data_IF_605001078897
#
_entry.id   IF_605001078897
#
_cell.length_a   1.000
_cell.length_b   1.000
_cell.length_c   1.000
_cell.angle_alpha   90.00
_cell.angle_beta   90.00
_cell.angle_gamma   90.00
#
_symmetry.space_group_name_H-M   'P 1'
#
loop_
_entity.id
_entity.type
_entity.pdbx_description
1 polymer ?
#
# COMPACT_ATOMS: atom_id res chain seq x y z
N UNK A 1 -4.89 -5.84 4.33
CA UNK A 1 -6.35 -6.50 3.74
C UNK A 1 -7.18 -5.38 3.00
N UNK A 2 -8.11 -5.35 1.83
CA UNK A 2 -9.10 -4.51 1.13
C UNK A 2 -10.64 -5.18 1.49
N UNK A 3 -11.06 -4.39 2.02
CA UNK A 3 -12.69 -4.82 2.44
C UNK A 3 -13.53 -3.89 1.85
N UNK A 4 -14.60 -4.39 1.29
CA UNK A 4 -15.09 -2.77 0.23
C UNK A 4 -16.79 -3.52 0.55
N UNK A 5 -17.80 -2.46 1.04
CA UNK A 5 -19.48 -2.73 1.02
C UNK A 5 -19.84 -2.85 -0.57
N UNK A 6 -20.28 -3.48 -1.19
CA UNK A 6 -20.63 -3.38 -2.64
C UNK A 6 -22.26 -3.32 -2.30
N UNK A 7 -22.88 -1.89 -2.80
CA UNK A 7 -24.62 -2.01 -3.26
C UNK A 7 -24.87 -1.97 -4.28
N UNK A 8 -26.65 -2.44 -4.44
CA UNK A 8 -26.94 -2.34 -5.40
C UNK A 8 -27.66 -0.92 -5.70
N UNK A 9 -27.26 -0.35 -6.39
CA UNK A 9 -27.13 0.75 -6.84
C UNK A 9 -28.62 1.39 -7.04
N UNK A 10 -29.70 0.32 -7.92
CA UNK A 10 -30.66 1.27 -8.01
C UNK A 10 -31.75 0.61 -6.57
N UNK A 11 -31.69 -0.83 -5.93
CA UNK A 11 -32.16 -0.78 -4.45
C UNK A 11 -31.96 0.55 -3.31
N UNK A 12 -30.93 1.27 -3.52
CA UNK A 12 -30.50 2.29 -3.15
C UNK A 12 -31.44 3.48 -3.48
N UNK A 13 -30.95 3.76 -4.90
CA UNK A 13 -32.33 4.77 -5.09
C UNK A 13 -33.92 4.66 -5.01
N UNK A 14 -34.00 3.38 -4.92
CA UNK A 14 -35.47 3.23 -4.51
C UNK A 14 -36.07 3.34 -2.96
N UNK A 15 -34.40 4.10 -1.98
CA UNK A 15 -34.50 3.81 -0.39
C UNK A 15 -34.35 2.09 0.12
N UNK A 16 -33.84 1.79 -0.34
CA UNK A 16 -33.21 0.19 -0.08
C UNK A 16 -31.60 -0.05 0.17
N UNK A 17 -30.91 -0.18 1.31
CA UNK A 17 -29.67 -0.27 1.19
C UNK A 17 -29.40 -2.14 1.18
N UNK A 18 -29.68 -2.48 0.37
CA UNK A 18 -29.20 -3.74 0.06
C UNK A 18 -27.78 -4.16 -0.52
N UNK A 19 -27.19 -4.40 0.30
CA UNK A 19 -25.85 -4.93 -0.20
C UNK A 19 -24.73 -5.83 0.62
N UNK A 20 -23.35 -6.05 0.49
CA UNK A 20 -22.60 -7.46 1.53
C UNK A 20 -21.20 -6.75 1.43
N UNK A 21 -20.61 -6.84 2.39
CA UNK A 21 -19.06 -7.21 2.81
C UNK A 21 -18.77 -7.73 1.41
N UNK A 22 -17.42 -7.62 0.53
CA UNK A 22 -16.31 -8.04 0.17
C UNK A 22 -15.28 -7.84 0.63
N UNK A 23 -14.41 -9.19 0.77
CA UNK A 23 -12.61 -9.28 1.04
C UNK A 23 -12.75 -9.43 0.08
N UNK A 24 -11.58 -8.35 -0.70
CA UNK A 24 -10.31 -8.56 -1.83
C UNK A 24 -9.44 -9.19 -1.38
N UNK A 25 -8.44 -10.13 -2.19
CA UNK A 25 -8.86 -10.86 -3.48
C UNK A 25 -10.22 -11.37 -3.53
N UNK A 26 -11.03 -11.75 -4.55
CA UNK A 26 -12.30 -12.35 -4.72
C UNK A 26 -11.98 -13.08 -5.98
N UNK A 27 -12.69 -14.57 -6.05
CA UNK A 27 -12.55 -15.38 -7.18
C UNK A 27 -13.91 -14.43 -8.45
N UNK A 28 -13.78 -14.66 -9.16
CA UNK A 28 -15.06 -13.97 -10.42
C UNK A 28 -16.48 -14.60 -10.02
N UNK A 29 -16.23 -16.07 -9.76
CA UNK A 29 -17.17 -17.61 -9.66
C UNK A 29 -18.08 -16.72 -8.01
N UNK A 30 -16.83 -16.20 -7.03
CA UNK A 30 -17.77 -16.02 -5.85
C UNK A 30 -18.07 -14.48 -6.24
N UNK A 31 -17.31 -13.37 -6.65
CA UNK A 31 -17.96 -12.25 -6.69
C UNK A 31 -19.86 -12.05 -7.57
N UNK A 32 -19.48 -12.96 -8.76
CA UNK A 32 -20.85 -13.28 -9.46
C UNK A 32 -21.70 -14.00 -8.27
N UNK A 33 -21.78 -14.82 -7.05
CA UNK A 33 -22.71 -15.12 -6.52
C UNK A 33 -23.04 -13.86 -5.53
N UNK A 34 -22.20 -13.08 -5.23
CA UNK A 34 -22.49 -11.93 -3.93
C UNK A 34 -23.48 -10.89 -4.79
N UNK A 35 -23.24 -10.60 -6.33
CA UNK A 35 -24.13 -10.03 -6.90
C UNK A 35 -25.36 -10.41 -7.35
N UNK A 36 -25.56 -12.06 -7.06
CA UNK A 36 -26.78 -12.45 -7.23
C UNK A 36 -27.67 -12.32 -5.60
N UNK A 37 -26.76 -12.62 -4.57
CA UNK A 37 -27.31 -12.11 -2.85
C UNK A 37 -28.17 -11.00 -3.01
N UNK A 38 -27.16 -9.66 -3.88
CA UNK A 38 -27.89 -8.74 -3.09
C UNK A 38 -29.01 -8.20 -5.07
N UNK A 39 -29.31 -9.19 -5.42
CA UNK A 39 -29.97 -8.87 -6.64
C UNK A 39 -29.59 -8.25 -7.63
N UNK A 40 -28.32 -7.76 -8.00
CA UNK A 40 -27.96 -7.39 -9.14
C UNK A 40 -27.40 -8.43 -10.22
N UNK A 41 -28.41 -8.00 -11.70
CA UNK A 41 -28.58 -9.37 -12.55
C UNK A 41 -28.97 -9.15 -14.19
N UNK A 42 -28.56 -9.35 -14.67
CA UNK A 42 -29.22 -9.06 -15.88
C UNK A 42 -30.72 -10.08 -16.51
N UNK A 43 -30.98 -10.46 -15.48
CA UNK A 43 -32.33 -10.76 -15.57
C UNK A 43 -33.41 -10.31 -14.71
N UNK A 44 -34.38 -9.58 -15.08
CA UNK A 44 -35.29 -8.69 -14.13
C UNK A 44 -35.71 -9.97 -12.75
N UNK A 45 -35.98 -8.58 -11.71
CA UNK A 45 -36.78 -9.25 -10.61
C UNK A 45 -38.09 -9.77 -11.14
N UNK A 46 -38.93 -10.28 -10.39
CA UNK A 46 -40.41 -10.47 -9.80
C UNK A 46 -41.13 -9.49 -10.02
N UNK A 47 -41.31 -8.68 -10.11
CA UNK A 47 -42.10 -7.21 -10.67
C UNK A 47 -41.27 -6.32 -12.03
N UNK A 48 -40.22 -7.21 -12.79
CA UNK A 48 -39.86 -7.15 -13.96
C UNK A 48 -39.01 -5.69 -13.96
N UNK A 49 -38.30 -5.29 -12.44
CA UNK A 49 -37.08 -4.76 -12.82
C UNK A 49 -35.44 -4.95 -12.86
N UNK A 50 -34.80 -4.41 -13.42
CA UNK A 50 -33.74 -4.69 -13.57
C UNK A 50 -32.35 -3.85 -13.04
N UNK A 51 -31.82 -4.47 -12.50
CA UNK A 51 -30.50 -4.24 -11.20
C UNK A 51 -29.32 -4.32 -11.79
N UNK A 52 -28.40 -3.89 -12.30
CA UNK A 52 -27.41 -4.27 -13.25
C UNK A 52 -26.21 -3.53 -12.49
N UNK A 53 -26.53 -1.99 -11.47
CA UNK A 53 -25.26 -1.54 -11.28
C UNK A 53 -24.98 -1.76 -9.78
N UNK A 54 -23.81 -1.55 -9.92
CA UNK A 54 -23.32 -1.28 -8.05
C UNK A 54 -22.08 0.38 -7.68
N UNK A 55 -22.14 0.03 -6.30
CA UNK A 55 -21.50 1.30 -6.18
C UNK A 55 -20.87 1.01 -4.89
N UNK A 56 -19.69 1.50 -4.27
CA UNK A 56 -18.95 1.11 -2.67
C UNK A 56 -19.70 2.27 -1.94
N UNK A 57 -20.34 1.80 -1.04
CA UNK A 57 -20.80 2.57 -0.42
C UNK A 57 -19.71 2.65 0.95
N UNK A 58 -18.86 1.95 1.52
CA UNK A 58 -18.04 1.88 2.18
C UNK A 58 -17.23 1.09 2.29
N UNK A 59 -15.47 1.27 2.60
CA UNK A 59 -14.74 0.51 2.46
C UNK A 59 -13.64 0.13 3.70
N UNK A 60 -12.91 -0.89 4.64
CA UNK A 60 -11.72 -0.66 5.16
C UNK A 60 -10.46 -0.98 4.64
N UNK A 61 -9.40 -0.34 4.05
CA UNK A 61 -8.17 -0.72 3.64
C UNK A 61 -7.43 0.87 4.37
N UNK A 62 -6.07 0.27 4.45
CA UNK A 62 -5.54 0.96 4.82
C UNK A 62 -4.00 1.67 4.34
N UNK A 63 -3.87 1.08 2.90
CA UNK A 63 -3.55 1.65 1.88
C UNK A 63 -3.98 2.06 0.52
N UNK A 64 -4.79 2.03 0.32
CA UNK A 64 -5.92 3.00 -0.61
C UNK A 64 -6.67 3.73 -0.62
N UNK A 65 -7.10 4.48 -1.38
CA UNK A 65 -8.61 5.12 -1.07
C UNK A 65 -9.50 4.75 -2.22
N UNK A 66 -10.30 3.93 -1.91
CA UNK A 66 -11.21 3.94 -2.59
C UNK A 66 -12.42 4.62 -2.66
N UNK A 67 -12.81 5.08 -4.15
CA UNK A 67 -13.76 5.64 -4.56
C UNK A 67 -14.97 4.85 -4.85
N UNK A 68 -16.57 5.38 -4.25
CA UNK A 68 -17.88 5.38 -4.43
C UNK A 68 -17.85 4.61 -5.37
N UNK A 69 -17.53 4.80 -6.97
CA UNK A 69 -17.67 3.89 -8.49
C UNK A 69 -16.87 3.29 -9.22
N UNK A 70 -15.75 2.97 -7.91
CA UNK A 70 -14.40 2.37 -8.87
C UNK A 70 -14.48 1.01 -8.81
N UNK A 71 -13.94 0.43 -9.68
CA UNK A 71 -14.48 -0.96 -10.55
C UNK A 71 -13.70 -2.19 -9.61
N UNK A 72 -14.44 -3.05 -9.14
CA UNK A 72 -14.23 -4.20 -8.40
C UNK A 72 -12.87 -4.90 -8.86
N UNK A 73 -13.23 -5.17 -10.26
CA UNK A 73 -12.13 -5.54 -11.14
C UNK A 73 -10.55 -4.97 -10.53
N UNK A 74 -10.72 -3.95 -10.82
CA UNK A 74 -9.28 -3.10 -10.33
C UNK A 74 -8.94 -3.07 -8.76
N UNK A 75 -9.73 -3.12 -8.30
CA UNK A 75 -9.24 -3.42 -7.10
C UNK A 75 -9.19 -4.48 -6.55
N UNK A 76 -9.60 -5.37 -7.64
CA UNK A 76 -9.30 -6.86 -7.15
C UNK A 76 -7.61 -7.05 -7.43
N UNK A 77 -7.33 -6.70 -8.64
CA UNK A 77 -6.18 -6.64 -9.22
C UNK A 77 -5.21 -5.66 -8.67
N UNK A 78 -5.51 -4.78 -7.73
CA UNK A 78 -4.62 -4.01 -6.32
C UNK A 78 -4.60 -4.91 -5.34
N UNK A 79 -5.59 -5.44 -5.03
CA UNK A 79 -5.49 -5.88 -3.99
C UNK A 79 -4.65 -7.46 -3.58
N UNK A 80 -4.60 -8.17 -5.33
CA UNK A 80 -3.63 -9.41 -5.27
C UNK A 80 -2.57 -8.68 -5.87
N UNK A 81 -1.71 -7.79 -6.56
CA UNK A 81 -0.55 -7.04 -6.05
C UNK A 81 0.12 -6.59 -4.69
N UNK A 82 -0.66 -6.75 -4.14
CA UNK A 82 -0.37 -6.43 -2.53
C UNK A 82 -0.36 -7.21 -1.87
N UNK A 83 -1.17 -8.37 -2.12
CA UNK A 83 -0.84 -10.08 -1.30
C UNK A 83 0.53 -10.65 -2.01
N UNK A 84 0.89 -10.56 -3.39
CA UNK A 84 1.96 -11.21 -3.83
C UNK A 84 3.45 -10.41 -2.99
N UNK A 85 3.62 -9.37 -2.27
CA UNK A 85 4.68 -8.92 -1.55
C UNK A 85 4.39 -9.33 -0.12
N UNK A 86 5.66 -9.13 0.17
CA UNK A 86 5.77 -9.77 2.08
C UNK A 86 5.30 -8.34 2.64
N UNK A 87 5.38 -8.68 4.18
CA UNK A 87 5.14 -7.99 4.89
C UNK A 87 6.10 -6.62 4.80
N UNK A 88 7.20 -6.36 5.16
CA UNK A 88 8.29 -5.40 4.61
C UNK A 88 7.46 -4.76 3.42
N UNK A 89 7.82 -5.39 2.34
CA UNK A 89 7.41 -5.23 1.08
C UNK A 89 6.14 -4.15 1.11
N UNK A 90 4.91 -4.71 1.91
CA UNK A 90 3.74 -3.93 1.53
C UNK A 90 3.81 -2.51 2.49
N UNK A 91 4.85 -2.64 3.41
CA UNK A 91 4.74 -1.47 4.46
C UNK A 91 5.56 -0.26 3.38
N UNK A 92 6.70 -0.52 2.61
CA UNK A 92 7.29 0.07 1.89
C UNK A 92 6.32 0.60 0.88
N UNK A 93 5.56 -0.23 0.04
CA UNK A 93 4.74 0.46 -0.80
C UNK A 93 3.60 1.51 0.32
N UNK A 94 3.14 1.25 1.22
CA UNK A 94 2.02 2.09 2.41
C UNK A 94 2.93 3.75 2.43
N UNK A 95 4.18 3.20 2.62
CA UNK A 95 5.03 4.02 2.85
C UNK A 95 5.43 5.23 1.95
N UNK A 96 5.58 4.67 0.49
CA UNK A 96 5.91 5.71 -0.75
C UNK A 96 4.47 6.05 -1.19
N UNK A 97 3.28 6.01 -0.68
CA UNK A 97 1.89 6.26 -1.45
C UNK A 97 2.03 7.33 -0.25
N UNK A 98 2.03 7.00 1.40
CA UNK A 98 1.43 8.30 1.90
C UNK A 98 2.53 9.38 2.12
N UNK A 99 3.83 9.33 2.42
CA UNK A 99 4.79 10.29 2.62
C UNK A 99 5.10 10.90 1.25
N UNK A 100 5.49 9.82 0.28
CA UNK A 100 6.29 10.78 -1.07
C UNK A 100 5.11 10.92 -2.07
N UNK A 101 3.99 10.74 -2.09
CA UNK A 101 2.72 10.84 -2.35
C UNK A 101 2.70 9.91 -4.15
N UNK A 102 3.27 8.92 -4.34
CA UNK A 102 3.24 7.86 -5.28
C UNK A 102 2.00 7.36 -5.19
N UNK A 103 1.92 7.02 -6.58
CA UNK A 103 0.57 6.27 -6.97
C UNK A 103 0.73 4.68 -6.87
N UNK A 104 -0.42 4.05 -6.53
CA UNK A 104 0.11 2.65 -6.46
C UNK A 104 1.07 1.77 -6.82
N UNK A 105 0.60 1.85 -8.45
CA UNK A 105 1.48 1.78 -9.42
C UNK A 105 2.68 1.63 -9.53
N UNK A 106 3.21 3.00 -9.55
CA UNK A 106 4.24 3.73 -8.96
C UNK A 106 5.32 2.97 -7.57
N UNK A 107 4.55 2.54 -7.06
CA UNK A 107 5.16 2.36 -5.60
C UNK A 107 5.63 0.62 -5.88
N UNK A 108 4.64 0.08 -6.56
CA UNK A 108 4.67 -1.42 -6.58
C UNK A 108 5.64 -1.64 -7.73
N UNK A 109 6.25 -0.57 -8.95
CA UNK A 109 7.24 -0.72 -9.98
C UNK A 109 8.51 -0.28 -9.17
N UNK A 110 8.63 -0.02 -8.51
CA UNK A 110 9.91 0.94 -7.30
C UNK A 110 10.22 -0.08 -6.36
N UNK A 111 9.15 -1.31 -6.08
CA UNK A 111 9.22 -2.13 -5.18
C UNK A 111 9.52 -3.73 -5.73
N UNK A 112 8.89 -3.97 -6.98
CA UNK A 112 9.50 -5.17 -7.77
C UNK A 112 11.13 -4.68 -8.34
N UNK A 113 11.63 -3.62 -8.97
CA UNK A 113 12.49 -2.98 -8.98
C UNK A 113 14.00 -3.34 -8.34
N UNK A 114 13.51 -3.49 -6.53
CA UNK A 114 14.03 -2.93 -5.27
C UNK A 114 15.28 -1.64 -5.28
N UNK A 115 14.14 -0.63 -5.77
CA UNK A 115 14.70 0.73 -6.02
C UNK A 115 14.06 1.50 -4.74
N UNK A 116 14.26 0.90 -3.40
CA UNK A 116 14.18 0.97 -2.11
C UNK A 116 15.61 0.09 -0.93
N UNK A 117 15.65 0.67 -0.20
CA UNK A 117 16.78 -0.21 0.76
C UNK A 117 15.95 0.35 2.27
N UNK A 118 15.55 -0.49 3.33
CA UNK A 118 15.33 -0.46 4.57
C UNK A 118 16.34 -0.72 5.57
N UNK A 119 16.26 0.03 6.96
CA UNK A 119 17.22 0.29 7.67
C UNK A 119 17.09 0.12 8.88
N UNK A 120 16.77 -1.27 9.68
CA UNK A 120 15.74 -1.49 10.62
C UNK A 120 16.72 -1.04 11.60
N UNK A 121 15.66 -0.53 12.74
CA UNK A 121 16.43 0.02 14.02
C UNK A 121 17.28 1.35 14.23
N UNK A 122 16.71 1.97 13.32
CA UNK A 122 16.98 3.14 13.26
C UNK A 122 16.19 4.68 13.52
N UNK A 123 16.04 5.14 14.40
CA UNK A 123 15.12 6.54 14.34
C UNK A 123 15.30 7.86 14.47
N UNK A 124 16.66 8.02 13.92
CA UNK A 124 16.98 8.92 12.99
C UNK A 124 17.85 8.52 12.10
N UNK A 125 18.68 10.23 11.37
CA UNK A 125 19.42 9.73 10.61
C UNK A 125 20.98 9.47 11.11
N UNK A 126 21.47 9.69 11.79
CA UNK A 126 23.39 8.76 12.35
C UNK A 126 23.00 7.86 12.55
N UNK A 127 21.49 7.24 13.42
CA UNK A 127 21.20 5.58 12.73
C UNK A 127 21.45 4.92 11.25
N UNK A 128 21.05 5.62 10.85
CA UNK A 128 20.89 5.04 8.95
C UNK A 128 22.80 5.60 8.53
N UNK A 129 23.11 6.41 9.15
CA UNK A 129 24.54 6.38 9.12
C UNK A 129 25.73 5.43 9.45
N UNK A 130 25.23 5.16 10.32
CA UNK A 130 25.97 3.71 11.18
C UNK A 130 25.58 3.01 10.16
N UNK A 131 24.56 1.90 10.01
CA UNK A 131 24.40 1.20 8.65
C UNK A 131 25.19 1.37 7.36
N UNK A 132 24.88 2.61 6.81
CA UNK A 132 25.40 2.68 5.56
C UNK A 132 26.93 3.02 5.83
N UNK A 133 27.94 3.27 6.83
CA UNK A 133 28.97 3.32 7.11
C UNK A 133 29.57 1.86 6.84
N UNK A 134 29.07 0.79 8.17
CA UNK A 134 29.08 -0.04 8.16
C UNK A 134 29.26 -1.26 6.76
N UNK A 135 27.94 -1.36 6.14
CA UNK A 135 27.69 -1.80 4.52
C UNK A 135 28.67 -1.46 3.37
N UNK A 136 28.81 -0.18 3.74
CA UNK A 136 29.57 0.02 2.20
C UNK A 136 30.97 0.11 3.17
N UNK A 137 31.29 -0.44 4.15
CA UNK A 137 32.77 -0.45 4.37
C UNK A 137 33.92 0.84 4.66
N UNK A 138 33.22 2.34 4.82
CA UNK A 138 34.21 3.44 4.49
C UNK A 138 34.94 3.16 5.65
N UNK A 139 34.86 2.87 6.88
CA UNK A 139 35.94 2.47 7.80
C UNK A 139 37.18 1.74 7.33
N UNK A 140 36.35 1.03 6.56
CA UNK A 140 37.19 -0.60 6.83
C UNK A 140 39.06 -0.93 7.17
N UNK A 141 39.62 0.41 6.27
CA UNK A 141 41.01 0.41 6.38
C UNK A 141 41.56 1.80 7.13
N UNK A 142 40.35 2.66 8.14
CA UNK A 142 40.69 3.25 9.04
C UNK A 142 41.40 2.60 9.94
N UNK A 143 42.42 3.22 10.56
CA UNK A 143 42.97 2.83 12.19
C UNK A 143 41.68 3.04 13.21
N UNK A 144 41.82 2.54 14.20
CA UNK A 144 40.24 2.39 15.54
C UNK A 144 40.66 3.67 15.60
N UNK A 145 41.82 3.91 15.72
CA UNK A 145 42.19 5.37 16.32
C UNK A 145 41.37 6.02 16.17
N UNK A 146 41.26 6.66 14.70
CA UNK A 146 40.79 7.81 13.53
C UNK A 146 39.32 7.38 13.63
N UNK A 147 39.04 6.20 13.60
CA UNK A 147 37.68 6.06 13.32
C UNK A 147 36.42 6.33 14.13
N UNK A 148 36.96 6.16 15.38
CA UNK A 148 35.95 6.72 16.84
C UNK A 148 35.73 7.84 16.77
N UNK A 149 36.95 9.01 15.37
CA UNK A 149 36.65 10.19 15.49
C UNK A 149 35.33 10.58 14.12
N UNK A 150 34.68 9.62 13.61
CA UNK A 150 33.85 9.83 12.63
C UNK A 150 32.38 10.36 13.01
N UNK A 151 32.22 11.62 12.09
CA UNK A 151 30.76 12.25 12.61
C UNK A 151 30.06 11.44 11.80
N UNK A 152 29.00 10.52 12.82
CA UNK A 152 28.10 10.02 12.34
C UNK A 152 26.74 11.30 11.46
N UNK A 153 26.74 11.51 13.18
CA UNK A 153 25.77 12.83 12.93
C UNK A 153 25.48 13.95 12.31
N UNK A 154 26.82 13.97 11.49
CA UNK A 154 27.75 15.07 10.24
C UNK A 154 27.05 14.23 8.93
N UNK A 155 27.23 13.02 8.79
CA UNK A 155 26.74 12.60 7.51
C UNK A 155 25.51 11.99 7.11
N UNK A 156 24.84 11.74 8.37
CA UNK A 156 23.58 11.36 8.43
C UNK A 156 22.64 12.49 7.53
N UNK A 157 23.14 13.51 8.64
CA UNK A 157 22.46 14.59 7.64
C UNK A 157 23.04 14.92 6.47
N UNK A 158 24.30 14.86 5.75
CA UNK A 158 24.22 15.45 4.36
C UNK A 158 23.77 14.01 3.47
N UNK A 159 23.56 12.32 4.22
CA UNK A 159 22.46 11.82 3.62
C UNK A 159 21.16 12.20 3.30
N UNK A 160 20.50 12.70 4.18
CA UNK A 160 19.01 13.20 4.79
C UNK A 160 18.81 14.01 3.68
N UNK A 161 20.19 15.08 3.28
CA UNK A 161 19.84 16.20 1.81
C UNK A 161 19.82 15.60 0.74
N UNK A 162 20.29 14.33 0.74
CA UNK A 162 20.72 14.05 -0.80
C UNK A 162 19.73 13.03 -1.55
N UNK A 163 19.16 11.78 -0.34
CA UNK A 163 17.99 11.48 -0.63
C UNK A 163 16.80 11.21 -0.12
N UNK A 164 16.22 10.82 -0.60
CA UNK A 164 14.43 10.25 0.09
C UNK A 164 14.19 10.04 1.45
N UNK A 165 14.44 9.94 2.44
CA UNK A 165 14.40 9.09 3.57
C UNK A 165 13.33 8.94 4.60
N UNK A 166 12.11 7.84 4.85
CA UNK A 166 11.14 8.29 5.78
C UNK A 166 11.05 6.68 6.51
N UNK A 167 10.88 7.83 8.10
CA UNK A 167 11.17 6.64 9.48
C UNK A 167 9.94 6.39 9.03
N UNK A 168 9.40 5.06 9.67
CA UNK A 168 8.22 4.17 9.94
C UNK A 168 7.88 4.05 11.55
N UNK A 169 6.68 4.13 11.84
CA UNK A 169 6.09 4.13 13.08
C UNK A 169 6.66 2.84 14.10
N UNK A 170 7.51 1.82 13.21
CA UNK A 170 7.76 -0.02 13.61
C UNK A 170 9.53 0.60 13.95
N UNK A 171 10.02 1.72 13.93
CA UNK A 171 11.63 1.59 13.97
C UNK A 171 12.39 1.28 12.50
N UNK A 172 11.91 1.50 11.77
CA UNK A 172 12.56 1.36 10.85
C UNK A 172 13.13 2.86 9.96
N UNK A 173 13.87 2.92 8.98
CA UNK A 173 13.45 3.73 7.61
C UNK A 173 13.95 3.42 6.42
N UNK A 174 12.82 3.73 5.73
CA UNK A 174 13.00 3.69 3.98
C UNK A 174 13.41 4.84 3.38
N UNK A 175 14.20 4.20 2.28
CA UNK A 175 15.38 5.02 1.57
C UNK A 175 14.82 4.41 0.21
N UNK A 176 14.06 5.24 -0.88
CA UNK A 176 13.57 5.42 -1.66
C UNK A 176 14.33 5.99 -2.89
N UNK A 177 14.96 5.16 -3.77
CA UNK A 177 15.93 5.63 -4.96
C UNK A 177 15.36 6.19 -5.74
N UNK A 178 15.47 7.15 -6.81
CA UNK A 178 15.08 7.69 -7.55
C UNK A 178 15.44 7.12 -9.16
#
# INVERSE_FOLDING_TARGET
>A
MMNVFVTNLGKYNEGYLIGEWVTLPISKEELKKVFQRIGISNTPDTDGNYYEEYFITDYECDFYKIGEFENIDTLNEIAEQMEELDEEQQDVVKVMMSECGYTFDEAIEKVNNGDYTIYNDCDDMEGVAYQVVEECGYLMNVPDNVARYFDYQAFGRDLGLEGTFIFTDNGACVEVMQ
#
